data_IF_826106201686
#
_entry.id   IF_826106201686
#
_cell.length_a   1.000
_cell.length_b   1.000
_cell.length_c   1.000
_cell.angle_alpha   90.00
_cell.angle_beta   90.00
_cell.angle_gamma   90.00
#
_symmetry.space_group_name_H-M   'P 1'
#
loop_
_entity.id
_entity.type
_entity.pdbx_description
1 polymer ?
#
# COMPACT_ATOMS: atom_id res chain seq x y z
N UNK A 1 53.00 -56.94 41.49
CA UNK A 1 52.04 -56.55 42.42
C UNK A 1 52.37 -54.70 42.26
N UNK A 2 52.46 -54.36 41.25
CA UNK A 2 53.04 -52.77 41.30
C UNK A 2 52.26 -51.79 40.54
N UNK A 3 50.87 -52.62 39.57
CA UNK A 3 49.93 -51.96 39.16
C UNK A 3 48.53 -51.24 39.73
N UNK A 4 48.44 -51.50 41.12
CA UNK A 4 47.46 -50.96 41.71
C UNK A 4 47.78 -49.30 42.57
N UNK A 5 48.90 -49.23 42.46
CA UNK A 5 49.08 -47.49 43.52
C UNK A 5 49.15 -46.51 41.83
N UNK A 6 49.24 -46.79 41.31
CA UNK A 6 48.84 -45.88 40.29
C UNK A 6 47.76 -45.31 39.50
N UNK A 7 46.96 -46.34 39.92
CA UNK A 7 44.95 -46.28 39.41
C UNK A 7 44.86 -45.03 40.39
N UNK A 8 45.20 -45.38 41.81
CA UNK A 8 44.06 -44.65 43.43
C UNK A 8 45.26 -42.75 42.95
N UNK A 9 46.47 -42.74 42.57
CA UNK A 9 46.87 -41.94 42.24
C UNK A 9 46.29 -40.65 41.20
N UNK A 10 45.69 -41.38 39.79
CA UNK A 10 45.39 -40.45 38.83
C UNK A 10 43.29 -40.91 39.26
N UNK A 11 42.52 -41.73 39.99
CA UNK A 11 41.16 -41.55 40.31
C UNK A 11 41.39 -39.94 41.45
N UNK A 12 42.46 -39.95 42.46
CA UNK A 12 42.75 -39.39 43.19
C UNK A 12 42.88 -37.68 43.07
N UNK A 13 43.66 -37.64 41.82
CA UNK A 13 44.13 -36.58 40.92
C UNK A 13 42.77 -36.15 40.43
N UNK A 14 41.93 -36.92 39.54
CA UNK A 14 40.84 -36.60 38.73
C UNK A 14 40.00 -36.09 39.41
N UNK A 15 39.18 -36.60 40.92
CA UNK A 15 38.66 -36.31 41.47
C UNK A 15 38.38 -34.94 42.40
N UNK A 16 39.97 -34.73 42.59
CA UNK A 16 40.58 -33.16 43.31
C UNK A 16 40.42 -32.43 41.88
N UNK A 17 40.54 -32.58 40.35
CA UNK A 17 39.89 -31.89 39.69
C UNK A 17 38.45 -31.53 39.47
N UNK A 18 37.82 -32.66 39.43
CA UNK A 18 36.49 -32.40 39.66
C UNK A 18 35.94 -31.80 40.88
N UNK A 19 36.23 -31.69 41.66
CA UNK A 19 35.89 -31.44 42.96
C UNK A 19 36.55 -30.08 43.54
N UNK A 20 37.39 -29.21 42.57
CA UNK A 20 37.36 -27.92 42.85
C UNK A 20 36.46 -27.49 42.80
N UNK A 21 35.30 -27.24 43.93
CA UNK A 21 34.43 -26.17 44.55
C UNK A 21 35.21 -25.16 44.80
N UNK A 22 35.35 -23.96 44.13
CA UNK A 22 35.76 -22.67 44.84
C UNK A 22 33.85 -22.32 44.81
N UNK A 23 33.41 -22.85 46.24
CA UNK A 23 32.02 -22.54 46.73
C UNK A 23 32.00 -20.89 47.31
N UNK A 24 32.95 -20.02 46.78
CA UNK A 24 32.80 -18.25 47.15
C UNK A 24 34.25 -17.80 46.62
N UNK A 25 33.44 -17.75 45.27
CA UNK A 25 33.97 -16.64 44.32
C UNK A 25 33.03 -15.81 43.93
N UNK A 26 33.13 -14.67 44.29
CA UNK A 26 32.39 -12.68 44.28
C UNK A 26 32.67 -12.75 42.53
N UNK A 27 31.35 -12.57 42.25
CA UNK A 27 31.61 -11.96 40.89
C UNK A 27 32.68 -11.82 39.66
N UNK A 28 33.01 -13.14 39.23
CA UNK A 28 34.45 -12.28 38.25
C UNK A 28 33.87 -11.46 37.36
N UNK A 29 34.82 -10.62 36.96
CA UNK A 29 34.60 -9.74 35.97
C UNK A 29 34.48 -10.37 34.80
N UNK A 30 34.89 -11.82 34.35
CA UNK A 30 34.85 -12.56 33.50
C UNK A 30 33.40 -12.72 32.95
N UNK A 31 32.72 -13.31 33.96
CA UNK A 31 31.30 -13.45 34.44
C UNK A 31 30.17 -12.47 33.91
N UNK A 32 30.81 -11.21 34.56
CA UNK A 32 29.94 -9.96 34.26
C UNK A 32 29.90 -9.64 32.56
N UNK A 33 31.26 -9.96 32.03
CA UNK A 33 31.71 -9.79 30.92
C UNK A 33 30.43 -10.50 29.90
N UNK A 34 30.88 -11.46 30.03
CA UNK A 34 29.83 -13.05 29.35
C UNK A 34 28.38 -12.54 29.49
N UNK A 35 27.86 -12.07 30.26
CA UNK A 35 26.59 -11.36 30.80
C UNK A 35 26.30 -10.35 30.11
N UNK A 36 27.30 -9.28 30.17
CA UNK A 36 27.00 -8.02 28.69
C UNK A 36 26.37 -8.54 27.71
N UNK A 37 27.71 -9.36 26.97
CA UNK A 37 27.93 -9.79 25.76
C UNK A 37 26.23 -10.56 25.63
N UNK A 38 26.62 -11.55 26.20
CA UNK A 38 25.08 -12.17 25.87
C UNK A 38 23.82 -11.07 25.84
N UNK A 39 23.67 -10.18 26.85
CA UNK A 39 22.53 -8.86 26.98
C UNK A 39 22.57 -8.20 25.52
N UNK A 40 23.58 -8.16 25.09
CA UNK A 40 23.75 -7.25 23.70
C UNK A 40 23.63 -8.04 22.34
N UNK A 41 23.51 -9.04 22.60
CA UNK A 41 23.68 -10.15 20.92
C UNK A 41 22.07 -10.03 21.49
N UNK A 42 21.32 -10.41 22.47
CA UNK A 42 19.45 -10.57 22.36
C UNK A 42 19.20 -9.52 22.76
N UNK A 43 19.54 -8.39 22.99
CA UNK A 43 18.63 -6.55 22.59
C UNK A 43 19.24 -6.51 20.90
N UNK A 44 20.35 -6.61 20.37
CA UNK A 44 20.57 -6.62 19.06
C UNK A 44 19.27 -7.72 17.81
N UNK A 45 19.30 -8.92 18.48
CA UNK A 45 18.10 -9.71 17.60
C UNK A 45 16.51 -9.23 17.95
N UNK A 46 16.39 -8.58 18.94
CA UNK A 46 15.16 -8.33 19.05
C UNK A 46 14.41 -6.80 18.13
N UNK A 47 15.68 -6.20 17.77
CA UNK A 47 15.90 -4.84 16.94
C UNK A 47 14.74 -5.05 15.90
N UNK A 48 15.18 -5.78 14.97
CA UNK A 48 14.47 -6.00 13.61
C UNK A 48 13.38 -6.47 13.45
N UNK A 49 12.56 -6.97 14.54
CA UNK A 49 11.62 -7.84 15.21
C UNK A 49 10.50 -6.27 14.80
N UNK A 50 11.00 -5.27 15.95
CA UNK A 50 10.49 -4.10 16.40
C UNK A 50 9.97 -3.13 15.22
N UNK A 51 11.31 -3.15 14.48
CA UNK A 51 11.57 -2.56 13.23
C UNK A 51 9.98 -2.51 12.22
N UNK A 52 10.86 -3.84 11.51
CA UNK A 52 9.32 -4.77 10.42
C UNK A 52 8.21 -4.06 11.28
N UNK A 53 7.62 -4.67 12.73
CA UNK A 53 6.25 -4.42 13.36
C UNK A 53 5.74 -2.64 13.31
N UNK A 54 6.27 -1.70 13.17
CA UNK A 54 5.92 -0.47 13.20
C UNK A 54 5.55 -0.25 11.72
N UNK A 55 6.97 -0.68 10.95
CA UNK A 55 6.75 -0.72 9.25
C UNK A 55 4.93 -1.13 8.92
N UNK A 56 4.93 -2.46 9.34
CA UNK A 56 3.73 -3.08 9.04
C UNK A 56 2.38 -2.05 9.45
N UNK A 57 2.57 -1.54 10.14
CA UNK A 57 1.51 -0.92 11.03
C UNK A 57 1.37 0.40 10.25
N UNK A 58 2.41 1.37 9.85
CA UNK A 58 1.80 2.36 9.44
C UNK A 58 1.71 2.00 7.75
N UNK A 59 1.62 1.02 7.20
CA UNK A 59 1.37 0.94 5.98
C UNK A 59 0.12 0.16 6.02
N UNK A 60 -0.36 -0.53 7.50
CA UNK A 60 -1.57 -0.51 7.05
C UNK A 60 -2.40 0.18 7.36
N UNK A 61 -2.39 1.54 7.95
CA UNK A 61 -2.65 2.80 8.24
C UNK A 61 -2.81 3.59 6.87
N UNK A 62 -1.72 3.81 6.02
CA UNK A 62 -1.93 4.16 4.75
C UNK A 62 -3.05 3.21 3.86
N UNK A 63 -2.99 2.41 3.27
CA UNK A 63 -3.79 1.90 3.07
C UNK A 63 -5.40 1.76 4.12
N UNK A 64 -5.96 1.65 4.80
CA UNK A 64 -7.11 2.34 5.62
C UNK A 64 -7.37 3.34 5.26
N UNK A 65 -6.78 4.48 5.22
CA UNK A 65 -6.82 6.17 4.87
C UNK A 65 -7.12 6.02 3.26
N UNK A 66 -6.65 5.39 2.35
CA UNK A 66 -6.81 4.85 1.19
C UNK A 66 -8.23 4.23 0.91
N UNK A 67 -8.39 3.57 1.46
CA UNK A 67 -9.76 2.50 1.20
C UNK A 67 -10.79 3.91 1.66
N UNK A 68 -10.94 4.36 2.48
CA UNK A 68 -11.23 5.52 3.17
C UNK A 68 -12.06 6.63 2.72
N UNK A 69 -10.57 6.99 1.62
CA UNK A 69 -10.40 7.86 0.23
C UNK A 69 -11.42 7.82 -0.43
N UNK A 70 -10.75 6.33 -1.19
CA UNK A 70 -12.22 5.43 -2.33
C UNK A 70 -13.81 5.54 -1.91
N UNK A 71 -13.83 4.85 -0.58
CA UNK A 71 -14.95 4.76 -0.30
C UNK A 71 -15.70 6.03 -0.43
N UNK A 72 -15.73 7.19 0.42
CA UNK A 72 -16.05 7.93 0.53
C UNK A 72 -15.99 9.07 -1.14
N UNK A 73 -14.97 8.79 -1.64
CA UNK A 73 -15.35 9.35 -3.29
C UNK A 73 -16.58 8.74 -4.03
N UNK A 74 -16.72 6.86 -3.68
CA UNK A 74 -17.63 6.22 -4.60
C UNK A 74 -19.03 6.82 -4.25
N UNK A 75 -19.14 6.34 -2.93
CA UNK A 75 -20.35 7.16 -2.34
C UNK A 75 -20.58 8.73 -2.74
N UNK A 76 -19.88 9.47 -3.04
CA UNK A 76 -20.05 11.04 -3.62
C UNK A 76 -19.94 11.14 -4.83
N UNK A 77 -19.67 10.53 -5.69
CA UNK A 77 -20.12 10.17 -7.19
C UNK A 77 -21.70 9.73 -6.83
N UNK A 78 -21.76 8.65 -6.65
CA UNK A 78 -22.94 8.18 -6.57
C UNK A 78 -24.43 9.17 -5.79
N UNK A 79 -23.60 9.94 -4.97
CA UNK A 79 -25.44 10.99 -4.20
C UNK A 79 -25.74 11.54 -5.77
N UNK A 80 -24.72 12.12 -6.74
CA UNK A 80 -25.73 12.90 -7.65
C UNK A 80 -24.37 12.68 -9.11
N UNK A 81 -24.68 11.50 -9.79
CA UNK A 81 -24.00 10.76 -11.24
C UNK A 81 -24.26 11.41 -11.70
N UNK A 82 -24.97 12.75 -11.56
CA UNK A 82 -24.83 13.63 -13.50
C UNK A 82 -23.58 14.95 -13.12
N UNK A 83 -23.49 15.66 -11.48
CA UNK A 83 -22.42 16.09 -11.74
C UNK A 83 -21.00 16.01 -11.40
N UNK A 84 -21.79 14.37 -10.28
CA UNK A 84 -19.76 14.08 -9.91
C UNK A 84 -19.18 12.84 -10.67
N UNK A 85 -20.26 12.65 -11.80
CA UNK A 85 -19.26 11.61 -12.78
C UNK A 85 -18.09 11.80 -13.11
N UNK A 86 -17.35 10.97 -13.27
CA UNK A 86 -15.63 11.22 -13.38
C UNK A 86 -15.91 11.35 -15.22
N UNK A 87 -14.35 11.68 -15.87
CA UNK A 87 -14.41 11.87 -17.37
C UNK A 87 -14.63 10.17 -17.69
N UNK A 88 -15.51 10.18 -19.21
CA UNK A 88 -15.22 8.71 -19.48
C UNK A 88 -14.27 8.71 -20.58
N UNK A 89 -13.41 8.02 -20.32
CA UNK A 89 -12.09 6.86 -20.92
C UNK A 89 -12.18 5.86 -21.82
N UNK A 90 -11.83 5.99 -22.78
CA UNK A 90 -11.85 4.94 -24.55
C UNK A 90 -11.10 3.75 -24.13
N UNK A 91 -10.42 3.83 -23.50
CA UNK A 91 -9.26 2.65 -22.77
C UNK A 91 -9.99 2.27 -22.03
N UNK A 92 -9.25 0.65 -21.90
CA UNK A 92 -10.16 0.09 -20.64
C UNK A 92 -9.29 0.66 -19.28
N UNK A 93 -10.00 0.03 -17.95
CA UNK A 93 -9.65 0.61 -16.79
C UNK A 93 -8.51 1.05 -16.59
N UNK A 94 -7.32 -0.54 -16.72
CA UNK A 94 -6.14 -1.25 -16.71
C UNK A 94 -5.34 -0.36 -17.66
N UNK A 95 -5.22 -0.14 -18.36
CA UNK A 95 -5.09 0.45 -19.60
C UNK A 95 -4.58 2.54 -19.61
N UNK A 96 -5.66 2.42 -18.69
CA UNK A 96 -6.09 4.29 -17.92
C UNK A 96 -4.37 4.71 -17.59
N UNK A 97 -3.85 5.85 -18.26
CA UNK A 97 -2.49 6.45 -17.74
C UNK A 97 -2.47 6.89 -16.09
N UNK A 98 -1.19 7.00 -15.77
CA UNK A 98 -1.06 7.60 -14.97
C UNK A 98 -1.40 9.05 -14.69
N UNK A 99 -1.80 9.93 -13.75
CA UNK A 99 -2.19 11.47 -13.50
C UNK A 99 -0.99 11.94 -13.70
N UNK A 100 -0.78 13.23 -13.99
CA UNK A 100 -0.06 14.44 -14.63
C UNK A 100 0.55 14.99 -13.31
N UNK A 101 1.62 14.90 -12.81
CA UNK A 101 2.61 15.31 -11.28
C UNK A 101 3.28 16.76 -11.72
N UNK A 102 3.58 16.95 -10.55
CA UNK A 102 4.68 18.79 -10.66
C UNK A 102 3.27 19.72 -10.27
N UNK A 103 2.52 19.32 -9.47
CA UNK A 103 1.90 20.53 -8.37
C UNK A 103 0.15 19.73 -7.96
N UNK A 104 -0.03 19.80 -6.91
CA UNK A 104 -1.18 19.76 -6.51
C UNK A 104 -1.96 20.75 -6.03
N UNK A 105 -3.43 21.31 -6.47
CA UNK A 105 -4.12 22.70 -5.55
C UNK A 105 -5.61 21.92 -5.93
N UNK A 106 -5.96 21.37 -5.17
CA UNK A 106 -7.58 21.30 -4.93
C UNK A 106 -8.02 21.47 -2.92
N UNK A 107 -9.08 22.24 -3.11
CA UNK A 107 -10.15 22.24 -1.56
C UNK A 107 -10.30 20.28 -1.12
N UNK A 108 -11.03 20.46 0.07
CA UNK A 108 -11.12 19.11 0.49
C UNK A 108 -12.74 18.64 -0.22
N UNK A 109 -12.56 17.63 -0.35
CA UNK A 109 -14.01 16.96 -1.27
C UNK A 109 -14.66 17.62 -2.52
N UNK A 110 -13.52 18.34 -3.36
CA UNK A 110 -13.65 18.90 -4.33
C UNK A 110 -12.21 18.18 -5.84
N UNK A 111 -12.65 18.20 -7.08
CA UNK A 111 -11.67 18.20 -8.33
C UNK A 111 -10.77 18.98 -7.76
N UNK A 112 -9.40 18.75 -8.34
CA UNK A 112 -8.55 19.70 -8.36
C UNK A 112 -8.42 20.67 -9.52
N UNK A 113 -7.36 21.76 -9.17
CA UNK A 113 -7.58 22.62 -10.67
C UNK A 113 -6.02 22.53 -11.22
N UNK A 114 -5.07 22.02 -10.27
CA UNK A 114 -3.64 21.70 -10.42
C UNK A 114 -3.76 19.81 -10.19
N UNK A 115 -2.98 19.21 -11.01
CA UNK A 115 -2.55 19.39 -12.66
C UNK A 115 -4.33 19.51 -13.09
N UNK A 116 -4.23 20.09 -14.24
CA UNK A 116 -5.57 20.59 -15.29
C UNK A 116 -6.24 19.76 -15.24
N UNK A 117 -7.55 19.70 -14.97
CA UNK A 117 -8.38 18.22 -15.63
C UNK A 117 -8.43 18.07 -17.04
N UNK A 118 -7.50 16.79 -17.03
CA UNK A 118 -7.75 16.45 -18.54
C UNK A 118 -8.51 15.10 -18.46
N UNK A 119 -8.76 14.46 -19.56
CA UNK A 119 -9.45 13.07 -19.82
C UNK A 119 -9.62 11.87 -19.00
N UNK A 120 -7.97 11.92 -18.43
CA UNK A 120 -7.32 10.94 -17.34
C UNK A 120 -7.15 11.29 -16.51
N UNK A 121 -7.34 12.87 -15.94
CA UNK A 121 -6.40 13.42 -14.96
C UNK A 121 -7.14 14.18 -14.00
N UNK A 122 -8.64 13.56 -13.69
CA UNK A 122 -9.80 14.29 -13.04
C UNK A 122 -9.19 13.66 -11.60
N UNK A 123 -8.97 14.41 -10.57
CA UNK A 123 -7.77 14.18 -9.48
C UNK A 123 -9.16 14.97 -8.22
N UNK A 124 -9.50 13.85 -7.48
CA UNK A 124 -10.36 14.43 -6.35
C UNK A 124 -9.81 14.22 -5.07
N UNK A 125 -9.58 15.15 -4.04
CA UNK A 125 -8.96 15.55 -3.18
C UNK A 125 -10.17 14.92 -1.70
N UNK A 126 -9.40 14.28 -0.81
CA UNK A 126 -10.22 13.52 0.25
C UNK A 126 -9.05 14.25 1.38
N UNK A 127 -9.15 15.58 1.79
CA UNK A 127 -8.40 15.50 3.18
C UNK A 127 -8.18 14.94 3.92
N UNK A 128 -7.13 14.86 5.00
CA UNK A 128 -6.70 13.40 6.30
C UNK A 128 -6.23 14.09 6.97
N UNK A 129 -5.77 15.66 7.29
CA UNK A 129 -5.55 16.17 8.29
C UNK A 129 -6.81 17.73 8.90
N UNK A 130 -7.52 17.26 7.70
CA UNK A 130 -8.78 18.41 8.52
C UNK A 130 -8.19 20.19 8.06
N UNK A 131 -6.70 20.52 7.51
CA UNK A 131 -6.86 21.70 6.69
C UNK A 131 -7.25 22.57 6.02
N UNK A 132 -8.78 21.41 5.69
CA UNK A 132 -9.45 21.87 4.47
C UNK A 132 -8.78 21.71 2.99
N UNK A 133 -7.97 21.07 2.50
CA UNK A 133 -6.89 21.54 1.36
C UNK A 133 -6.14 19.68 0.86
N UNK A 134 -6.00 19.77 0.18
CA UNK A 134 -5.32 18.15 -0.13
C UNK A 134 -4.04 19.31 -0.56
N UNK A 135 -2.47 18.96 0.45
CA UNK A 135 -1.52 20.08 -0.47
C UNK A 135 -0.06 18.53 -0.62
N UNK A 136 0.86 19.00 -1.13
CA UNK A 136 1.51 18.08 -1.58
C UNK A 136 2.39 17.65 -0.35
N UNK A 137 2.61 18.41 0.71
CA UNK A 137 3.73 17.68 1.97
C UNK A 137 2.37 17.23 2.77
N UNK A 138 1.14 17.30 2.49
CA UNK A 138 0.33 16.33 3.72
C UNK A 138 1.12 14.93 3.59
N UNK A 139 0.68 13.84 4.61
CA UNK A 139 1.28 12.38 4.47
C UNK A 139 -0.28 11.69 4.79
N UNK A 140 -0.92 12.81 5.11
CA UNK A 140 -2.50 11.71 5.36
C UNK A 140 -3.63 12.23 4.15
N UNK A 141 -3.40 13.12 3.68
CA UNK A 141 -4.63 13.58 2.52
C UNK A 141 -4.32 12.62 1.12
N UNK A 142 -5.27 11.68 0.59
CA UNK A 142 -5.15 10.96 -0.28
C UNK A 142 -6.30 11.99 -1.67
N UNK A 143 -5.74 11.46 -2.69
CA UNK A 143 -5.90 11.90 -4.07
C UNK A 143 -6.48 10.98 -4.73
N UNK A 144 -7.94 10.80 -5.11
CA UNK A 144 -8.22 9.65 -6.30
C UNK A 144 -8.63 10.22 -7.11
N UNK A 145 -7.66 9.34 -7.92
CA UNK A 145 -7.87 9.46 -10.05
C UNK A 145 -9.33 8.53 -10.03
N UNK A 146 -10.35 8.76 -10.22
CA UNK A 146 -11.61 8.86 -11.02
C UNK A 146 -11.57 8.78 -12.46
N UNK A 147 -12.14 7.20 -12.69
CA UNK A 147 -12.24 7.06 -14.15
C UNK A 147 -13.51 6.63 -14.35
N UNK A 148 -13.97 6.85 -15.62
CA UNK A 148 -15.48 6.21 -16.21
C UNK A 148 -15.36 5.88 -17.52
N UNK A 149 -15.73 4.34 -17.80
CA UNK A 149 -15.78 3.69 -18.64
C UNK A 149 -17.34 2.97 -19.42
N UNK A 150 -18.11 3.49 -20.40
CA UNK A 150 -18.91 2.75 -20.81
C UNK A 150 -18.92 2.77 -22.07
N UNK A 151 -18.86 0.94 -22.61
CA UNK A 151 -18.39 0.85 -24.34
C UNK A 151 -19.29 1.40 -24.83
N UNK A 152 -20.16 1.99 -24.88
CA UNK A 152 -21.20 2.19 -26.13
C UNK A 152 -21.81 3.72 -25.72
N UNK A 153 -21.98 4.56 -24.64
CA UNK A 153 -22.46 5.59 -24.56
C UNK A 153 -21.46 6.39 -23.64
N UNK A 154 -22.05 8.04 -23.51
CA UNK A 154 -21.10 8.79 -22.62
C UNK A 154 -22.14 9.46 -21.15
N UNK A 155 -23.41 8.93 -21.79
CA UNK A 155 -24.11 9.23 -20.61
C UNK A 155 -24.28 8.52 -19.05
N UNK A 156 -24.02 9.13 -18.60
CA UNK A 156 -23.58 8.53 -16.61
C UNK A 156 -25.11 7.54 -15.98
N UNK A 157 -26.14 8.08 -16.88
CA UNK A 157 -27.69 7.56 -16.57
C UNK A 157 -27.69 6.46 -16.49
N UNK A 158 -27.08 5.49 -17.69
CA UNK A 158 -27.12 4.60 -17.73
C UNK A 158 -25.99 3.35 -17.38
N UNK A 159 -25.40 4.04 -16.21
CA UNK A 159 -24.62 3.33 -15.32
C UNK A 159 -23.03 3.12 -16.38
N UNK A 160 -21.90 2.69 -14.97
CA UNK A 160 -20.69 2.44 -15.88
C UNK A 160 -19.80 1.71 -14.70
N UNK A 161 -18.69 1.45 -15.41
CA UNK A 161 -17.46 0.87 -14.64
C UNK A 161 -16.63 2.28 -14.07
N UNK A 162 -16.65 2.10 -13.41
CA UNK A 162 -15.77 3.18 -12.39
C UNK A 162 -14.67 2.73 -12.10
N UNK A 163 -13.24 3.30 -12.50
CA UNK A 163 -12.31 2.91 -11.90
C UNK A 163 -11.41 3.96 -10.66
N UNK A 164 -11.35 3.60 -9.82
CA UNK A 164 -10.96 4.34 -8.36
C UNK A 164 -9.56 4.02 -8.38
N UNK A 165 -8.21 4.63 -8.48
CA UNK A 165 -6.95 4.51 -8.01
C UNK A 165 -6.66 5.97 -6.73
N UNK A 166 -6.27 5.37 -5.57
CA UNK A 166 -6.22 6.11 -4.96
C UNK A 166 -4.13 6.52 -4.49
N UNK A 167 -3.70 7.89 -4.77
CA UNK A 167 -2.54 8.24 -4.66
C UNK A 167 -2.26 9.26 -3.14
N UNK A 168 -1.23 9.33 -2.44
CA UNK A 168 -0.88 10.03 -1.90
C UNK A 168 -0.52 11.30 -2.53
N UNK A 169 -1.15 12.22 -1.37
CA UNK A 169 -0.91 13.73 -1.71
C UNK A 169 0.52 14.19 -2.38
N UNK A 170 1.32 13.57 -0.92
CA UNK A 170 2.44 13.94 -1.10
C UNK A 170 3.59 12.91 -2.70
N UNK A 171 2.75 12.14 -3.34
CA UNK A 171 3.42 11.33 -4.31
C UNK A 171 3.46 12.73 -5.26
N UNK A 172 2.14 13.60 -5.61
CA UNK A 172 2.52 14.44 -6.69
C UNK A 172 3.91 15.56 -6.72
N UNK A 173 4.85 15.26 -5.67
CA UNK A 173 6.25 16.07 -5.78
C UNK A 173 7.01 15.07 -6.37
N UNK A 174 7.18 14.38 -6.83
CA UNK A 174 7.23 13.18 -7.79
C UNK A 174 7.11 13.75 -9.44
N UNK A 175 8.61 13.47 -10.11
CA UNK A 175 8.39 14.23 -11.07
C UNK A 175 7.70 13.73 -12.66
N UNK A 176 6.84 12.20 -11.97
CA UNK A 176 6.34 11.11 -12.70
C UNK A 176 5.57 10.36 -11.59
N UNK A 177 4.07 10.66 -12.34
CA UNK A 177 3.60 9.20 -11.39
C UNK A 177 3.39 7.94 -11.92
N UNK A 178 2.93 6.67 -11.70
CA UNK A 178 3.14 5.74 -12.43
C UNK A 178 1.59 4.89 -12.00
N UNK A 179 1.27 4.24 -13.52
CA UNK A 179 -0.24 4.00 -13.72
C UNK A 179 0.14 2.36 -14.17
N UNK A 180 -0.92 1.81 -13.82
CA UNK A 180 -0.93 0.16 -14.37
C UNK A 180 -0.67 -0.55 -15.58
N UNK A 181 -0.57 0.77 -17.01
CA UNK A 181 -0.51 0.67 -18.47
C UNK A 181 0.58 1.20 -18.65
N UNK A 182 1.85 0.77 -19.45
CA UNK A 182 2.11 0.85 -20.61
C UNK A 182 2.74 2.47 -21.40
N UNK A 183 2.67 3.02 -20.30
CA UNK A 183 3.97 4.25 -20.72
C UNK A 183 5.47 3.31 -20.62
N UNK A 184 5.72 3.09 -21.82
CA UNK A 184 7.20 2.45 -22.10
C UNK A 184 7.89 2.13 -20.27
N UNK A 185 7.88 0.79 -20.36
CA UNK A 185 8.65 0.38 -18.95
C UNK A 185 10.08 1.17 -19.07
N UNK A 186 10.09 2.39 -18.88
CA UNK A 186 11.63 3.05 -18.53
C UNK A 186 11.82 2.29 -16.76
N UNK A 187 12.86 2.56 -16.56
CA UNK A 187 13.43 2.07 -15.19
C UNK A 187 12.72 2.91 -14.37
N UNK A 188 11.91 3.89 -14.11
CA UNK A 188 11.11 4.34 -13.60
C UNK A 188 10.16 3.86 -12.87
N UNK A 189 9.20 2.81 -14.12
CA UNK A 189 8.10 2.64 -13.29
C UNK A 189 7.86 1.36 -13.35
N UNK A 190 7.95 0.43 -12.21
CA UNK A 190 7.87 -1.14 -12.60
C UNK A 190 6.69 -1.54 -12.77
N UNK A 191 6.82 -3.30 -13.76
CA UNK A 191 5.70 -3.58 -14.63
C UNK A 191 4.68 -4.07 -13.49
N UNK A 192 3.31 -3.65 -13.47
CA UNK A 192 2.28 -3.49 -12.37
C UNK A 192 2.37 -4.56 -11.29
N UNK A 193 3.20 -3.69 -10.80
CA UNK A 193 3.47 -3.69 -9.08
C UNK A 193 2.65 -2.96 -8.61
N UNK A 194 1.56 -3.49 -7.46
CA UNK A 194 1.23 -2.90 -6.26
C UNK A 194 2.55 -2.62 -5.47
N UNK A 195 1.86 -1.43 -4.34
CA UNK A 195 3.24 -0.65 -3.89
C UNK A 195 3.66 -2.01 -2.85
N UNK A 196 5.22 -2.37 -3.16
CA UNK A 196 5.87 -3.31 -2.53
C UNK A 196 5.99 -2.95 -0.74
N UNK A 197 5.14 -3.66 -0.11
CA UNK A 197 5.28 -3.91 1.21
C UNK A 197 6.66 -4.01 2.05
N UNK A 198 7.73 -4.55 1.37
CA UNK A 198 8.72 -5.30 1.99
C UNK A 198 10.07 -4.48 1.91
N UNK A 199 10.33 -3.76 0.59
CA UNK A 199 11.42 -3.55 -0.12
C UNK A 199 12.30 -2.39 0.58
N UNK A 200 11.68 -1.26 0.96
CA UNK A 200 11.64 0.30 1.36
C UNK A 200 11.04 0.80 2.36
N UNK A 201 11.00 0.76 3.90
CA UNK A 201 9.66 0.87 4.80
C UNK A 201 9.09 2.20 4.42
N UNK A 202 8.70 3.11 3.54
CA UNK A 202 8.37 4.31 3.10
C UNK A 202 7.63 4.24 1.89
N UNK A 203 7.34 2.53 0.79
CA UNK A 203 6.90 1.92 -0.25
C UNK A 203 7.12 3.27 -1.66
N UNK A 204 7.08 2.81 -2.56
CA UNK A 204 7.17 3.51 -3.70
C UNK A 204 6.10 4.43 -4.00
N UNK A 205 6.32 6.07 -3.48
CA UNK A 205 5.46 6.82 -3.60
C UNK A 205 4.65 7.21 -4.92
N UNK A 206 5.12 6.76 -6.01
CA UNK A 206 4.72 7.03 -7.35
C UNK A 206 3.80 6.26 -7.79
N UNK A 207 3.29 5.28 -7.27
CA UNK A 207 2.40 4.13 -7.43
C UNK A 207 0.76 4.42 -6.77
N UNK A 208 -0.08 3.88 -6.96
CA UNK A 208 -1.23 4.41 -6.28
C UNK A 208 -1.33 3.06 -5.12
N UNK A 209 -1.87 3.50 -3.77
CA UNK A 209 -1.80 3.18 -2.53
C UNK A 209 -2.58 1.86 -2.66
N UNK A 210 -4.31 2.10 -3.61
CA UNK A 210 -5.20 1.24 -3.59
C UNK A 210 -5.64 1.45 -5.13
N UNK A 211 -5.78 0.33 -5.31
CA UNK A 211 -6.78 0.24 -6.87
C UNK A 211 -7.74 -0.55 -6.76
N UNK A 212 -9.24 0.13 -7.35
CA UNK A 212 -10.37 -0.97 -7.27
C UNK A 212 -11.11 -0.11 -8.30
N UNK A 213 -11.89 -1.54 -8.81
CA UNK A 213 -13.01 -1.46 -10.37
C UNK A 213 -14.62 -1.67 -9.50
N UNK A 214 -15.28 -0.63 -9.66
CA UNK A 214 -16.65 -0.99 -8.88
C UNK A 214 -17.75 -0.60 -10.27
N UNK A 215 -19.17 -0.66 -10.21
CA UNK A 215 -19.95 -0.40 -10.72
C UNK A 215 -21.02 0.60 -10.13
N UNK A 216 -20.88 1.71 -11.16
CA UNK A 216 -22.25 2.76 -10.70
C UNK A 216 -23.46 2.29 -11.52
N UNK A 217 -24.45 1.69 -11.15
CA UNK A 217 -26.13 1.54 -11.40
C UNK A 217 -26.68 2.77 -11.96
N UNK A 218 -27.18 2.37 -13.41
CA UNK A 218 -27.83 3.37 -13.76
C UNK A 218 -28.84 4.08 -13.17
N UNK A 219 -29.42 5.24 -13.37
CA UNK A 219 -30.76 5.88 -12.82
C UNK A 219 -31.75 5.35 -12.95
N UNK A 220 -32.30 4.62 -14.13
CA UNK A 220 -33.49 4.28 -15.04
C UNK A 220 -33.26 2.94 -15.70
N UNK A 221 -33.87 2.36 -15.64
CA UNK A 221 -33.71 0.71 -16.27
C UNK A 221 -32.47 -0.09 -16.50
N UNK A 222 -32.29 -0.42 -14.78
CA UNK A 222 -30.99 -0.87 -14.33
C UNK A 222 -30.15 -2.26 -14.73
N UNK A 223 -31.38 -3.02 -14.89
CA UNK A 223 -31.14 -4.71 -14.97
C UNK A 223 -30.87 -4.48 -16.75
N UNK A 224 -31.84 -4.20 -17.66
CA UNK A 224 -30.85 -4.46 -18.99
C UNK A 224 -29.73 -3.36 -19.17
N UNK A 225 -30.01 -2.01 -18.64
CA UNK A 225 -28.08 -1.60 -19.02
C UNK A 225 -26.81 -1.75 -18.28
N UNK A 226 -27.14 -2.84 -16.96
CA UNK A 226 -26.21 -3.85 -17.13
C UNK A 226 -25.95 -4.49 -17.84
N UNK A 227 -26.88 -5.37 -18.83
CA UNK A 227 -26.87 -6.51 -19.28
C UNK A 227 -26.25 -6.46 -20.47
N UNK A 228 -26.53 -4.97 -21.21
CA UNK A 228 -26.08 -4.29 -22.55
C UNK A 228 -24.97 -3.86 -21.97
N UNK A 229 -24.49 -3.53 -21.03
CA UNK A 229 -22.73 -3.30 -20.99
C UNK A 229 -22.14 -4.75 -20.78
N UNK A 230 -22.37 -5.85 -20.31
CA UNK A 230 -21.50 -6.97 -20.09
C UNK A 230 -21.70 -7.54 -21.11
N UNK A 231 -22.97 -7.37 -22.24
CA UNK A 231 -22.71 -8.14 -23.31
C UNK A 231 -21.82 -7.23 -24.42
N UNK A 232 -21.72 -6.31 -24.45
CA UNK A 232 -20.67 -5.13 -25.22
C UNK A 232 -19.35 -5.43 -24.55
N UNK A 233 -18.86 -5.58 -23.21
CA UNK A 233 -17.46 -6.16 -22.50
C UNK A 233 -17.08 -7.39 -23.44
N UNK A 234 -17.69 -8.09 -22.97
CA UNK A 234 -17.58 -9.67 -23.07
C UNK A 234 -17.60 -9.69 -24.86
N UNK A 235 -17.85 -8.71 -26.14
CA UNK A 235 -18.01 -9.12 -27.18
C UNK A 235 -19.10 -10.36 -27.72
N UNK A 236 -19.85 -10.72 -26.68
CA UNK A 236 -21.10 -11.77 -27.04
C UNK A 236 -22.30 -10.48 -27.79
N UNK A 237 -22.45 -11.50 -28.87
CA UNK A 237 -23.70 -11.34 -29.75
C UNK A 237 -25.66 -11.02 -29.30
N UNK A 238 -25.10 -12.35 -28.37
CA UNK A 238 -26.57 -12.35 -27.27
C UNK A 238 -26.46 -11.50 -25.58
N UNK A 239 -27.22 -11.05 -25.52
CA UNK A 239 -27.37 -10.41 -23.90
C UNK A 239 -27.32 -11.37 -23.29
N UNK A 240 -26.46 -11.39 -22.40
CA UNK A 240 -26.25 -12.79 -21.08
C UNK A 240 -27.13 -12.94 -20.01
N UNK A 241 -28.31 -11.55 -20.19
CA UNK A 241 -29.90 -11.81 -19.31
C UNK A 241 -30.67 -12.47 -20.06
N UNK A 242 -30.75 -12.85 -21.50
CA UNK A 242 -31.66 -13.10 -21.86
C UNK A 242 -31.93 -14.96 -22.01
#
# INVERSE_FOLDING_TARGET
>A
MHNKSLKHKIDDAVTKVILQESDQSGYTIIESLVAMIVVAVLMSAVAPVIALSVGTRVQARRVELATQAAKSYIDWVRNDIASNTPNLIVVELEDAPAPNSGGLTCNDNQYCTIPAPAIYNDLYCVDGDGDGNCTNDSLTDMVVQGMRRHPNSNDASLGYALGVRVYRADAFQEITLCGPALENPTALCPTRTQQSTITNAIGNRRLPVLQLTTEISPTQSSFQNLCDRIASESGATNNPCE
#
